data_IF_100659758498
#
_entry.id   IF_100659758498
#
_cell.length_a   1.000
_cell.length_b   1.000
_cell.length_c   1.000
_cell.angle_alpha   90.00
_cell.angle_beta   90.00
_cell.angle_gamma   90.00
#
_symmetry.space_group_name_H-M   'P 1'
#
loop_
_entity.id
_entity.type
_entity.pdbx_description
1 polymer ?
#
# COMPACT_ATOMS: atom_id res chain seq x y z
N UNK A 1 -2.03 16.71 -16.54
CA UNK A 1 -2.30 16.51 -15.49
C UNK A 1 -1.45 15.64 -14.75
N UNK A 2 -0.97 15.54 -13.29
CA UNK A 2 -0.03 15.03 -11.93
C UNK A 2 -0.99 14.97 -11.15
N UNK A 3 -1.42 13.70 -10.84
CA UNK A 3 -2.20 13.08 -9.55
C UNK A 3 -1.67 13.79 -8.56
N UNK A 4 -2.54 14.07 -7.77
CA UNK A 4 -2.12 14.63 -6.45
C UNK A 4 -1.50 13.11 -5.92
N UNK A 5 -0.69 13.04 -4.68
CA UNK A 5 -0.05 11.87 -4.36
C UNK A 5 -1.12 10.98 -3.08
N UNK A 6 -1.38 9.94 -3.99
CA UNK A 6 -2.53 8.56 -3.65
C UNK A 6 -2.07 8.38 -2.21
N UNK A 7 -1.93 9.33 -0.98
CA UNK A 7 -1.72 8.78 0.37
C UNK A 7 -2.81 8.26 1.16
N UNK A 8 -2.58 7.50 1.65
CA UNK A 8 -3.80 6.38 2.20
C UNK A 8 -3.38 5.81 4.00
N UNK A 9 -4.34 6.15 4.70
CA UNK A 9 -4.03 5.45 6.56
C UNK A 9 -5.00 4.78 6.44
N UNK A 10 -4.53 3.38 7.82
CA UNK A 10 -5.98 2.55 7.95
C UNK A 10 -5.83 2.62 9.93
N UNK A 11 -7.41 3.18 9.81
CA UNK A 11 -7.60 3.36 11.55
C UNK A 11 -8.27 2.59 12.42
N UNK A 12 -8.16 1.17 11.96
CA UNK A 12 -8.67 -0.05 12.90
C UNK A 12 -9.26 -1.24 12.42
N UNK A 13 -9.43 -2.33 13.19
CA UNK A 13 -10.07 -3.10 13.02
C UNK A 13 -11.04 -3.36 11.65
N UNK A 14 -9.90 -4.39 10.75
CA UNK A 14 -10.20 -4.78 9.33
C UNK A 14 -9.46 -5.65 9.37
N UNK A 15 -9.87 -6.49 7.76
CA UNK A 15 -9.16 -7.23 7.51
C UNK A 15 -8.57 -6.27 5.82
N UNK A 16 -7.62 -6.22 5.40
CA UNK A 16 -7.45 -5.77 4.36
C UNK A 16 -6.23 -6.39 3.20
N UNK A 17 -6.48 -6.79 2.16
CA UNK A 17 -6.00 -7.79 1.35
C UNK A 17 -5.33 -6.43 0.14
N UNK A 18 -4.53 -6.10 0.04
CA UNK A 18 -3.69 -5.13 -0.61
C UNK A 18 -3.05 -5.80 -1.41
N UNK A 19 -3.24 -6.26 -2.89
CA UNK A 19 -2.63 -6.62 -4.14
C UNK A 19 -1.72 -5.00 -4.68
N UNK A 20 -0.36 -5.22 -4.45
CA UNK A 20 0.23 -4.46 -5.08
C UNK A 20 0.71 -4.64 -6.31
N UNK A 21 0.43 -4.29 -7.68
CA UNK A 21 1.14 -4.16 -8.92
C UNK A 21 2.75 -3.69 -8.66
N UNK A 22 4.06 -4.20 -8.49
CA UNK A 22 5.26 -3.67 -9.16
C UNK A 22 5.70 -4.12 -10.08
N UNK A 23 6.05 -3.24 -10.89
CA UNK A 23 6.85 -3.54 -11.71
C UNK A 23 8.29 -3.18 -11.62
N UNK A 24 9.30 -4.37 -11.38
CA UNK A 24 9.97 -4.09 -11.26
C UNK A 24 10.74 -4.04 -12.75
N UNK A 25 10.91 -2.93 -13.71
CA UNK A 25 11.42 -2.91 -14.60
C UNK A 25 13.06 -3.53 -15.22
N UNK A 26 13.12 -5.31 -15.32
CA UNK A 26 13.75 -5.79 -15.85
C UNK A 26 14.04 -4.87 -17.21
N UNK A 27 15.57 -4.20 -17.43
CA UNK A 27 16.26 -4.10 -18.31
C UNK A 27 15.94 -2.33 -18.59
N UNK A 28 14.86 -1.94 -18.44
CA UNK A 28 14.92 -0.10 -18.86
C UNK A 28 15.44 0.45 -18.37
N UNK A 29 15.65 0.19 -17.06
CA UNK A 29 16.95 1.26 -16.07
C UNK A 29 18.08 1.03 -16.88
N UNK A 30 18.45 0.37 -17.56
CA UNK A 30 19.85 -0.24 -18.10
C UNK A 30 19.65 0.93 -19.51
N UNK A 31 19.11 0.84 -19.79
CA UNK A 31 18.45 1.76 -21.37
C UNK A 31 18.67 3.15 -20.99
N UNK A 32 17.61 3.37 -19.90
CA UNK A 32 17.46 4.96 -19.57
C UNK A 32 18.73 5.86 -19.04
N UNK A 33 19.50 4.28 -18.20
CA UNK A 33 20.98 4.80 -17.65
C UNK A 33 21.58 4.80 -18.87
N UNK A 34 21.55 4.36 -20.07
CA UNK A 34 22.73 4.59 -20.63
C UNK A 34 22.12 5.63 -22.03
N UNK A 35 21.12 5.98 -22.07
CA UNK A 35 20.93 7.65 -22.65
C UNK A 35 20.80 8.54 -22.23
N UNK A 36 20.94 8.59 -20.56
CA UNK A 36 20.99 9.69 -20.05
C UNK A 36 22.78 9.91 -19.29
N UNK A 37 23.24 8.30 -19.32
CA UNK A 37 24.76 8.27 -18.97
C UNK A 37 25.34 8.82 -20.21
N UNK A 38 25.32 9.43 -21.16
CA UNK A 38 25.87 10.05 -21.47
C UNK A 38 26.37 11.57 -21.38
N UNK A 39 25.63 12.47 -20.91
CA UNK A 39 25.54 13.76 -20.26
C UNK A 39 25.88 14.30 -19.44
N UNK A 40 25.95 13.48 -17.89
CA UNK A 40 26.46 14.10 -16.83
C UNK A 40 27.47 13.19 -16.08
N UNK A 41 28.92 14.21 -16.60
CA UNK A 41 30.46 13.21 -16.45
C UNK A 41 30.15 13.52 -14.81
N UNK A 42 31.16 12.56 -13.77
CA UNK A 42 31.74 12.63 -12.27
C UNK A 42 30.28 12.43 -11.02
N UNK A 43 30.83 11.12 -11.34
CA UNK A 43 30.94 10.31 -9.77
C UNK A 43 30.42 10.79 -8.71
N UNK A 44 28.77 9.64 -8.23
CA UNK A 44 29.08 8.90 -7.45
C UNK A 44 27.05 8.38 -7.50
N UNK A 45 27.55 7.44 -8.24
CA UNK A 45 25.90 6.62 -8.38
C UNK A 45 26.38 5.32 -7.72
N UNK A 46 25.73 4.83 -6.42
CA UNK A 46 25.45 4.00 -5.78
C UNK A 46 24.24 4.08 -5.33
N UNK A 47 23.31 3.20 -5.54
CA UNK A 47 21.60 2.70 -4.95
C UNK A 47 22.09 2.00 -3.73
N UNK A 48 21.42 2.79 -2.57
CA UNK A 48 20.64 2.34 -1.76
C UNK A 48 19.79 2.95 -0.94
N UNK A 49 18.78 2.75 -0.41
CA UNK A 49 17.58 3.21 0.59
C UNK A 49 17.42 4.51 0.80
N UNK A 50 16.28 5.29 -0.19
CA UNK A 50 15.91 6.36 0.67
C UNK A 50 15.50 6.20 2.39
N UNK A 51 16.32 6.61 2.77
CA UNK A 51 16.35 7.00 4.14
C UNK A 51 16.44 8.74 3.66
N UNK A 52 15.66 9.69 4.35
CA UNK A 52 15.75 11.29 4.09
C UNK A 52 16.55 11.61 5.27
N UNK A 53 17.35 12.49 4.95
CA UNK A 53 18.31 13.03 5.99
C UNK A 53 18.47 14.70 5.52
N UNK A 54 17.69 15.85 6.25
CA UNK A 54 17.45 16.88 5.96
C UNK A 54 18.71 17.67 6.81
N UNK A 55 19.28 18.29 6.33
CA UNK A 55 20.05 19.31 6.33
C UNK A 55 20.60 20.44 5.11
N UNK A 56 19.67 21.29 5.23
CA UNK A 56 20.28 22.82 4.40
C UNK A 56 19.66 23.42 3.74
N UNK A 57 18.67 24.32 3.87
CA UNK A 57 18.13 25.64 3.59
C UNK A 57 17.90 26.48 4.67
N UNK A 58 19.46 27.73 5.07
CA UNK A 58 19.85 28.49 5.52
C UNK A 58 18.81 30.04 4.75
N UNK A 59 17.94 31.04 5.73
CA UNK A 59 17.86 31.75 6.24
C UNK A 59 16.99 31.93 7.18
N UNK A 60 16.71 32.05 8.34
CA UNK A 60 15.90 33.75 9.00
C UNK A 60 16.04 33.82 10.53
N UNK A 61 15.76 34.30 10.69
CA UNK A 61 16.31 35.27 12.23
C UNK A 61 16.52 34.35 13.12
N UNK A 62 17.29 34.30 14.71
CA UNK A 62 16.93 33.45 15.72
C UNK A 62 16.21 34.89 16.73
N UNK A 63 15.60 33.95 17.35
CA UNK A 63 14.65 34.76 18.50
C UNK A 63 14.75 33.50 19.33
N UNK A 64 14.61 33.93 20.57
CA UNK A 64 15.15 32.81 21.96
C UNK A 64 14.26 31.70 22.15
N UNK A 65 14.47 30.58 22.23
CA UNK A 65 13.02 29.63 22.93
C UNK A 65 12.85 30.20 24.13
N UNK A 66 11.49 29.93 24.68
CA UNK A 66 10.97 30.07 26.21
C UNK A 66 11.23 28.99 26.70
N UNK A 67 11.87 28.77 28.01
CA UNK A 67 12.19 27.80 28.74
C UNK A 67 11.31 26.48 29.13
N UNK A 68 12.01 25.32 28.88
CA UNK A 68 11.39 23.90 28.96
C UNK A 68 10.37 24.10 30.34
N UNK A 69 9.19 23.59 29.84
CA UNK A 69 8.26 22.78 30.89
C UNK A 69 8.74 21.27 30.81
N UNK A 70 9.63 20.54 32.12
CA UNK A 70 10.03 19.02 31.98
C UNK A 70 8.16 18.16 31.63
N UNK A 71 7.95 17.86 31.44
CA UNK A 71 7.15 16.21 30.67
C UNK A 71 7.97 15.54 31.25
N UNK A 72 7.54 14.42 32.27
CA UNK A 72 8.38 13.12 32.95
C UNK A 72 9.10 12.25 31.63
N UNK A 73 10.63 12.55 31.31
CA UNK A 73 11.08 11.46 30.52
C UNK A 73 11.55 10.09 31.29
N UNK A 74 11.06 9.06 31.18
CA UNK A 74 10.91 7.88 31.81
C UNK A 74 12.38 7.59 30.96
N UNK A 75 13.18 7.05 32.17
CA UNK A 75 14.87 7.23 31.95
C UNK A 75 15.09 5.96 30.94
N UNK A 76 14.58 5.14 31.04
CA UNK A 76 14.93 3.93 31.18
C UNK A 76 14.06 2.81 29.88
N UNK A 77 13.87 3.89 28.61
CA UNK A 77 13.29 3.01 27.48
C UNK A 77 14.22 2.50 26.35
N UNK A 78 14.60 1.51 26.55
CA UNK A 78 15.26 0.76 25.28
C UNK A 78 14.64 -0.08 24.28
N UNK A 79 14.22 0.71 23.09
CA UNK A 79 13.30 0.80 22.24
C UNK A 79 13.75 -0.65 21.08
N UNK A 80 15.15 -0.67 21.01
CA UNK A 80 15.69 -1.98 20.48
C UNK A 80 15.65 -3.31 21.07
N UNK A 81 15.79 -3.18 21.83
CA UNK A 81 15.38 -4.42 23.40
C UNK A 81 13.86 -4.94 22.68
N UNK A 82 13.05 -4.08 23.09
CA UNK A 82 11.57 -4.14 23.12
C UNK A 82 11.30 -4.41 22.05
N UNK A 83 11.48 -4.16 20.70
CA UNK A 83 11.66 -4.75 19.23
C UNK A 83 12.38 -6.05 19.22
N UNK A 84 12.74 -6.41 19.90
CA UNK A 84 13.75 -7.76 19.16
C UNK A 84 13.13 -8.52 20.18
N UNK A 85 12.81 -8.32 21.18
CA UNK A 85 11.80 -9.09 22.27
C UNK A 85 10.80 -9.43 21.52
N UNK A 86 9.60 -8.64 21.02
CA UNK A 86 8.59 -8.64 20.01
C UNK A 86 8.77 -9.55 18.89
N UNK A 87 9.72 -9.40 18.15
CA UNK A 87 10.21 -9.84 17.15
C UNK A 87 10.58 -11.49 17.30
N UNK A 88 11.56 -11.49 18.33
CA UNK A 88 11.50 -13.31 18.53
C UNK A 88 10.74 -14.11 19.03
N UNK A 89 9.72 -13.21 19.66
CA UNK A 89 8.07 -13.96 19.53
C UNK A 89 7.75 -14.68 18.27
N UNK A 90 7.76 -14.04 17.15
CA UNK A 90 7.55 -14.28 15.85
C UNK A 90 5.82 -14.69 15.84
N UNK A 91 5.10 -14.03 16.60
CA UNK A 91 4.07 -14.32 17.65
C UNK A 91 3.06 -12.92 16.47
N UNK A 92 3.95 -12.08 16.12
CA UNK A 92 3.34 -10.65 15.41
C UNK A 92 2.52 -9.93 16.89
N UNK A 93 1.25 -9.04 16.19
CA UNK A 93 0.56 -8.08 16.85
C UNK A 93 -0.19 -8.92 17.23
N UNK A 94 -1.27 -9.92 16.37
CA UNK A 94 -1.98 -10.94 16.82
C UNK A 94 -1.99 -11.70 18.33
N UNK A 95 -0.56 -11.81 18.00
CA UNK A 95 0.14 -13.07 19.53
C UNK A 95 0.00 -11.85 21.05
N UNK A 96 0.32 -10.76 20.77
CA UNK A 96 0.15 -9.86 21.92
C UNK A 96 -1.52 -9.83 22.35
N UNK A 97 -2.25 -9.91 21.24
CA UNK A 97 -3.69 -10.26 21.47
C UNK A 97 -4.09 -11.00 22.56
N UNK A 98 -3.77 -12.28 21.86
CA UNK A 98 -3.71 -13.28 22.26
C UNK A 98 -3.44 -13.72 23.88
N UNK A 99 -2.09 -12.75 24.55
CA UNK A 99 -1.51 -12.58 25.32
C UNK A 99 -2.67 -11.68 26.40
N UNK A 100 -3.40 -11.09 25.53
CA UNK A 100 -4.38 -10.47 26.85
C UNK A 100 -4.09 -8.80 27.21
N UNK A 101 -3.43 -8.34 26.20
CA UNK A 101 -2.68 -7.38 26.74
C UNK A 101 -3.83 -5.73 27.12
N UNK A 102 -3.81 -5.33 28.10
CA UNK A 102 -4.81 -3.71 28.07
C UNK A 102 -4.07 -2.49 27.49
N UNK A 103 -2.55 -2.48 27.50
CA UNK A 103 -2.21 -1.84 27.16
C UNK A 103 -1.25 -2.14 25.82
N UNK A 104 -0.63 -1.35 24.81
CA UNK A 104 -0.19 -1.08 23.59
C UNK A 104 1.56 -1.37 24.12
N UNK A 105 2.28 -1.83 23.40
CA UNK A 105 3.76 -1.43 23.69
C UNK A 105 4.26 -0.48 23.27
N UNK A 106 5.17 0.38 23.76
CA UNK A 106 5.48 1.69 23.30
C UNK A 106 6.24 2.00 21.50
N UNK A 107 6.63 1.19 20.92
CA UNK A 107 6.77 1.12 19.76
C UNK A 107 5.56 1.17 18.85
N UNK A 108 4.69 0.47 19.28
CA UNK A 108 3.32 1.14 18.51
C UNK A 108 2.49 2.69 18.83
N UNK A 109 3.07 3.36 19.89
CA UNK A 109 2.22 4.52 19.70
C UNK A 109 2.65 5.70 19.45
N UNK A 110 1.94 6.53 18.41
CA UNK A 110 2.35 7.28 17.44
C UNK A 110 3.14 8.64 18.74
N UNK A 111 4.10 9.86 17.80
CA UNK A 111 4.53 10.96 18.16
C UNK A 111 3.37 11.65 18.86
N UNK A 112 3.33 12.24 19.79
CA UNK A 112 2.10 13.43 20.51
C UNK A 112 1.93 14.21 19.03
N UNK A 113 2.94 14.84 18.46
CA UNK A 113 2.38 16.03 17.61
C UNK A 113 1.70 15.39 16.36
N UNK A 114 2.09 14.09 16.15
CA UNK A 114 0.62 13.46 14.73
C UNK A 114 -0.69 12.96 15.18
N UNK A 115 -0.91 12.79 17.07
CA UNK A 115 -1.69 12.88 17.35
C UNK A 115 -2.48 14.38 17.44
N UNK A 116 -2.26 15.13 17.61
CA UNK A 116 -2.73 16.63 17.69
C UNK A 116 -2.96 17.01 16.66
N UNK A 117 -2.14 16.57 15.52
CA UNK A 117 -2.52 17.24 13.91
C UNK A 117 -3.69 16.53 13.67
N UNK A 118 -4.12 14.97 13.97
CA UNK A 118 -5.04 14.56 13.59
C UNK A 118 -6.39 14.82 14.40
N UNK A 119 -6.55 15.40 15.73
CA UNK A 119 -7.12 15.82 16.36
C UNK A 119 -7.80 17.60 15.44
N UNK A 120 -7.30 17.74 14.83
CA UNK A 120 -7.55 19.19 14.42
C UNK A 120 -8.01 19.32 12.99
N UNK A 121 -7.85 17.96 12.07
CA UNK A 121 -8.36 18.05 11.11
C UNK A 121 -9.53 16.94 10.36
N UNK A 122 -10.67 16.94 11.75
CA UNK A 122 -11.74 16.74 11.36
C UNK A 122 -12.88 17.11 11.52
N UNK A 123 -12.86 17.41 9.59
CA UNK A 123 -13.54 17.94 8.83
C UNK A 123 -14.56 17.09 8.45
N UNK A 124 -16.21 16.81 8.78
CA UNK A 124 -17.06 15.73 8.03
C UNK A 124 -17.45 16.35 6.95
N UNK A 125 -16.71 16.17 5.57
CA UNK A 125 -17.22 16.34 4.17
C UNK A 125 -17.73 15.13 3.73
N UNK A 126 -18.95 15.10 3.37
CA UNK A 126 -19.84 13.44 2.48
C UNK A 126 -19.16 13.42 1.15
N UNK A 127 -18.14 13.81 1.13
CA UNK A 127 -17.18 13.68 -0.61
C UNK A 127 -16.93 11.93 -0.36
N UNK A 128 -17.47 10.83 -1.22
CA UNK A 128 -16.82 9.67 -1.64
C UNK A 128 -16.22 9.82 -2.67
N UNK A 129 -15.12 8.81 -2.68
CA UNK A 129 -14.26 8.27 -3.61
C UNK A 129 -15.17 7.65 -4.66
N UNK A 130 -14.78 8.31 -6.17
CA UNK A 130 -15.40 7.41 -7.13
C UNK A 130 -15.96 6.08 -7.30
N UNK A 131 -17.03 5.65 -7.54
CA UNK A 131 -17.53 4.34 -7.90
C UNK A 131 -17.51 3.81 -9.45
N UNK A 132 -16.72 3.41 -9.87
CA UNK A 132 -16.82 2.85 -11.47
C UNK A 132 -17.71 1.41 -11.71
N UNK A 133 -18.66 1.43 -12.41
CA UNK A 133 -19.59 0.26 -12.63
C UNK A 133 -18.54 -0.43 -14.08
N UNK A 134 -17.78 -1.91 -14.42
CA UNK A 134 -17.13 -2.34 -14.72
C UNK A 134 -18.35 -2.79 -16.11
N UNK A 135 -19.83 -3.19 -15.34
CA UNK A 135 -20.19 -3.98 -16.55
C UNK A 135 -21.07 -3.48 -17.93
N UNK A 136 -20.85 -4.88 -18.62
CA UNK A 136 -20.50 -3.92 -19.98
C UNK A 136 -19.37 -3.68 -20.58
N UNK A 137 -18.10 -3.68 -19.76
CA UNK A 137 -17.16 -3.35 -20.43
C UNK A 137 -16.92 -3.69 -21.68
N UNK A 138 -17.50 -4.83 -22.17
CA UNK A 138 -17.35 -5.26 -23.99
C UNK A 138 -18.04 -4.04 -24.70
N UNK A 139 -18.97 -3.73 -24.24
CA UNK A 139 -19.63 -2.51 -25.18
C UNK A 139 -18.54 -1.60 -25.52
N UNK A 140 -18.40 -1.18 -26.90
CA UNK A 140 -17.88 -0.19 -27.51
C UNK A 140 -18.01 1.39 -27.01
N UNK A 141 -19.47 1.18 -26.53
CA UNK A 141 -19.66 3.15 -26.13
C UNK A 141 -19.88 3.05 -24.32
N UNK A 142 -19.78 1.82 -23.88
CA UNK A 142 -20.30 1.73 -22.21
C UNK A 142 -18.72 2.14 -21.78
N UNK A 143 -17.46 0.98 -22.34
CA UNK A 143 -16.52 1.39 -22.45
C UNK A 143 -15.62 2.84 -22.46
N UNK A 144 -15.94 3.39 -23.84
CA UNK A 144 -15.33 4.97 -23.37
C UNK A 144 -15.97 5.38 -22.21
N UNK A 145 -17.25 5.40 -21.90
CA UNK A 145 -17.23 6.16 -20.69
C UNK A 145 -16.49 5.53 -19.48
N UNK A 146 -16.48 4.12 -19.41
CA UNK A 146 -15.77 4.13 -18.07
C UNK A 146 -14.20 4.44 -18.40
N UNK A 147 -13.81 4.63 -19.66
CA UNK A 147 -12.73 5.49 -19.73
C UNK A 147 -12.09 6.86 -19.36
N UNK A 148 -13.80 7.56 -19.70
CA UNK A 148 -13.80 8.82 -19.41
C UNK A 148 -13.83 8.87 -17.44
N UNK A 149 -14.42 7.85 -16.85
CA UNK A 149 -14.60 8.38 -15.25
C UNK A 149 -13.59 7.18 -15.11
N UNK A 150 -12.47 6.47 -15.25
CA UNK A 150 -11.32 5.80 -14.80
C UNK A 150 -10.14 7.17 -15.02
N UNK A 151 -10.12 7.82 -16.25
CA UNK A 151 -9.10 9.28 -16.64
C UNK A 151 -9.74 9.90 -15.22
N UNK A 152 -11.08 10.78 -14.73
CA UNK A 152 -11.28 12.11 -14.02
C UNK A 152 -10.71 11.37 -12.70
N UNK A 153 -11.32 9.80 -12.17
CA UNK A 153 -10.97 9.55 -10.67
C UNK A 153 -9.62 9.67 -10.67
N UNK A 154 -8.38 8.73 -11.72
CA UNK A 154 -7.53 8.66 -11.64
C UNK A 154 -7.04 10.21 -11.41
N UNK A 155 -7.29 11.63 -12.07
CA UNK A 155 -6.40 12.56 -11.94
C UNK A 155 -6.76 13.56 -10.90
N UNK A 156 -7.80 13.00 -10.87
CA UNK A 156 -8.26 13.77 -9.37
C UNK A 156 -8.17 13.68 -8.46
N UNK A 157 -8.36 12.07 -8.21
CA UNK A 157 -8.33 11.39 -6.57
C UNK A 157 -7.30 10.45 -6.47
N UNK A 158 -6.41 9.91 -7.42
CA UNK A 158 -5.84 9.19 -7.50
C UNK A 158 -6.37 7.78 -6.71
N UNK A 159 -7.45 7.73 -6.41
CA UNK A 159 -8.45 6.53 -5.51
C UNK A 159 -9.77 6.44 -6.48
N UNK A 160 -10.11 5.27 -6.76
CA UNK A 160 -11.54 4.85 -7.16
C UNK A 160 -12.13 3.25 -6.73
N UNK A 161 -12.91 3.03 -6.55
CA UNK A 161 -13.89 1.70 -6.43
C UNK A 161 -14.00 1.60 -7.88
N UNK A 162 -13.66 0.05 -8.12
CA UNK A 162 -14.78 -0.60 -8.99
C UNK A 162 -15.42 -1.78 -8.92
N UNK A 163 -16.40 -1.56 -8.88
CA UNK A 163 -18.02 -2.49 -8.87
C UNK A 163 -17.90 -3.59 -10.23
N UNK A 164 -19.04 -4.50 -10.28
CA UNK A 164 -19.31 -5.75 -11.01
C UNK A 164 -18.13 -5.47 -12.09
N UNK A 165 -16.89 -6.26 -11.57
CA UNK A 165 -15.61 -5.83 -11.97
C UNK A 165 -15.36 -7.76 -12.55
N UNK A 166 -16.25 -8.85 -12.56
CA UNK A 166 -16.75 -10.61 -13.28
C UNK A 166 -15.85 -10.91 -12.25
N UNK A 167 -15.17 -10.81 -10.62
CA UNK A 167 -14.83 -11.45 -9.67
C UNK A 167 -15.57 -12.23 -8.82
N UNK A 168 -16.54 -13.38 -9.07
CA UNK A 168 -17.46 -13.76 -8.14
C UNK A 168 -17.17 -13.57 -6.76
N UNK A 169 -18.23 -13.16 -5.94
CA UNK A 169 -18.49 -13.04 -4.79
C UNK A 169 -17.86 -14.05 -3.71
N UNK A 170 -18.01 -15.02 -4.27
CA UNK A 170 -17.49 -16.18 -3.28
C UNK A 170 -16.05 -16.29 -3.32
N UNK A 171 -15.32 -15.82 -4.49
CA UNK A 171 -13.64 -16.12 -4.46
C UNK A 171 -13.02 -14.47 -3.43
N UNK A 172 -13.93 -13.59 -3.52
CA UNK A 172 -13.37 -12.71 -2.70
C UNK A 172 -13.41 -12.95 -1.15
N UNK A 173 -14.69 -13.51 -0.88
CA UNK A 173 -15.12 -13.63 0.42
C UNK A 173 -14.21 -15.06 0.72
N UNK A 174 -13.89 -16.10 0.12
CA UNK A 174 -12.95 -17.33 0.23
C UNK A 174 -11.57 -16.70 0.50
N UNK A 175 -11.21 -15.53 0.12
CA UNK A 175 -9.31 -15.03 0.23
C UNK A 175 -9.61 -14.53 1.15
N UNK A 176 -10.47 -13.70 1.70
CA UNK A 176 -10.43 -12.85 3.27
C UNK A 176 -10.95 -13.89 3.80
N UNK A 177 -11.90 -14.81 4.61
CA UNK A 177 -11.75 -16.07 5.27
C UNK A 177 -10.54 -16.84 5.31
N UNK A 178 -9.99 -17.22 3.96
CA UNK A 178 -8.41 -17.64 4.24
C UNK A 178 -7.16 -17.13 4.92
N UNK A 179 -6.88 -15.56 4.61
CA UNK A 179 -6.37 -14.77 5.29
C UNK A 179 -6.89 -15.07 6.93
N UNK A 180 -7.76 -14.69 7.43
CA UNK A 180 -8.27 -14.79 8.53
C UNK A 180 -7.77 -16.51 9.07
N UNK A 181 -8.51 -17.15 8.64
CA UNK A 181 -7.55 -18.54 8.96
C UNK A 181 -7.01 -18.62 9.44
N UNK A 182 -5.62 -18.29 8.23
CA UNK A 182 -3.92 -18.16 8.43
C UNK A 182 -3.50 -17.26 9.87
N UNK A 183 -4.24 -16.01 10.32
CA UNK A 183 -4.14 -15.37 11.16
C UNK A 183 -4.25 -15.86 12.28
N UNK A 184 -5.53 -16.57 12.57
CA UNK A 184 -6.14 -17.42 14.14
C UNK A 184 -5.58 -18.53 13.63
N UNK A 185 -4.93 -19.76 13.20
CA UNK A 185 -4.76 -20.61 13.44
C UNK A 185 -3.38 -20.31 14.50
N UNK A 186 -3.10 -21.96 14.46
CA UNK A 186 -2.19 -22.12 15.84
C UNK A 186 -0.55 -21.28 15.44
N UNK A 187 -0.25 -20.59 16.63
CA UNK A 187 1.10 -20.02 16.48
C UNK A 187 2.25 -20.59 15.91
N UNK A 188 2.53 -22.32 15.81
CA UNK A 188 3.64 -22.85 15.67
C UNK A 188 3.44 -23.16 13.90
N UNK A 189 2.41 -22.85 13.81
CA UNK A 189 1.98 -23.59 12.33
C UNK A 189 2.20 -21.73 11.44
N UNK A 190 2.29 -20.99 11.92
CA UNK A 190 2.36 -19.59 11.43
C UNK A 190 3.76 -19.25 11.49
N UNK A 191 4.66 -19.52 12.66
CA UNK A 191 5.97 -19.40 12.74
C UNK A 191 6.52 -19.96 11.60
N UNK A 192 6.46 -21.24 10.82
CA UNK A 192 7.26 -21.56 10.20
C UNK A 192 7.29 -20.71 8.74
N UNK A 193 6.57 -19.63 8.33
CA UNK A 193 6.50 -18.41 7.44
C UNK A 193 6.89 -17.62 8.03
N UNK A 194 7.30 -16.95 9.54
CA UNK A 194 8.03 -16.16 9.61
C UNK A 194 9.30 -15.96 9.29
N UNK A 195 9.45 -14.46 8.96
CA UNK A 195 11.07 -14.45 8.50
C UNK A 195 10.61 -12.75 7.85
N UNK A 196 12.23 -12.39 8.03
CA UNK A 196 12.43 -11.03 7.47
C UNK A 196 13.17 -10.88 6.20
N UNK A 197 13.23 -12.09 5.78
CA UNK A 197 14.49 -12.24 4.68
C UNK A 197 13.29 -11.95 3.69
N UNK A 198 13.82 -10.38 2.77
CA UNK A 198 12.70 -9.86 1.68
C UNK A 198 13.24 -10.93 0.34
N UNK A 199 14.14 -11.97 0.17
CA UNK A 199 13.94 -13.24 -0.89
C UNK A 199 13.34 -14.19 -1.07
N UNK A 200 12.44 -14.15 0.60
CA UNK A 200 11.49 -15.55 0.48
C UNK A 200 9.95 -14.63 -0.34
N UNK A 201 9.57 -15.72 -1.20
CA UNK A 201 8.15 -15.47 -1.59
C UNK A 201 7.26 -15.31 -0.82
N UNK A 202 7.09 -16.28 -0.10
CA UNK A 202 5.94 -16.74 0.96
C UNK A 202 6.91 -16.14 2.19
N UNK A 203 6.26 -15.10 3.27
CA UNK A 203 6.60 -14.53 3.99
C UNK A 203 5.43 -13.88 5.02
N UNK A 204 5.65 -14.22 6.12
CA UNK A 204 5.03 -13.52 7.56
C UNK A 204 5.70 -12.97 8.17
N UNK A 205 5.25 -11.56 8.66
CA UNK A 205 6.14 -10.95 9.90
C UNK A 205 5.00 -9.64 10.13
N UNK A 206 5.05 -8.93 11.33
CA UNK A 206 4.71 -7.46 11.41
C UNK A 206 5.75 -6.89 10.99
N UNK A 207 5.46 -5.83 10.42
CA UNK A 207 6.26 -4.62 9.64
C UNK A 207 7.84 -4.98 9.58
N UNK A 208 7.73 -5.13 7.93
CA UNK A 208 8.94 -4.73 7.34
C UNK A 208 9.97 -3.93 7.42
N UNK A 209 9.38 -2.70 8.17
CA UNK A 209 10.09 -1.74 8.18
C UNK A 209 10.80 -1.69 10.26
N UNK A 210 10.35 -2.52 10.89
CA UNK A 210 10.29 -2.84 12.38
C UNK A 210 11.33 -1.93 13.10
N UNK A 211 12.84 -2.35 11.99
CA UNK A 211 14.23 -1.38 12.84
C UNK A 211 14.18 0.04 12.07
N UNK A 212 13.64 0.31 11.40
CA UNK A 212 13.72 1.32 10.66
C UNK A 212 12.76 2.28 10.92
N UNK A 213 11.70 1.84 11.03
CA UNK A 213 10.53 3.32 11.19
C UNK A 213 10.45 3.63 12.55
N UNK A 214 9.95 4.92 13.08
CA UNK A 214 10.20 5.46 14.20
C UNK A 214 8.97 4.63 15.33
N UNK A 215 7.68 4.53 14.13
CA UNK A 215 6.65 3.93 15.27
C UNK A 215 6.46 2.77 14.30
N UNK A 216 6.09 1.36 14.79
CA UNK A 216 5.30 0.19 14.13
C UNK A 216 3.77 0.70 13.75
N UNK A 217 3.21 -0.58 12.81
CA UNK A 217 2.13 -0.22 12.85
C UNK A 217 1.49 -1.44 13.35
N UNK A 218 0.22 -1.71 13.84
CA UNK A 218 -1.11 -2.38 14.72
C UNK A 218 -1.21 -3.24 13.60
N UNK A 219 -0.29 -4.10 13.05
CA UNK A 219 -0.58 -4.98 12.29
C UNK A 219 -0.10 -6.28 12.17
N UNK A 220 -0.18 -7.23 11.49
CA UNK A 220 0.47 -8.61 10.59
C UNK A 220 0.18 -8.49 9.32
N UNK A 221 1.05 -9.40 8.91
CA UNK A 221 1.46 -9.20 7.23
C UNK A 221 1.73 -10.67 6.69
N UNK A 222 1.02 -11.49 5.71
CA UNK A 222 1.49 -12.65 4.72
C UNK A 222 1.65 -11.56 3.76
N UNK A 223 2.82 -11.99 3.50
CA UNK A 223 3.01 -11.81 1.79
C UNK A 223 3.51 -12.67 1.07
N UNK A 224 2.89 -12.51 -0.28
CA UNK A 224 3.30 -13.75 -1.32
C UNK A 224 3.24 -12.64 -2.94
N UNK A 225 4.45 -13.21 -2.69
CA UNK A 225 5.46 -12.16 -4.33
C UNK A 225 5.35 -13.47 -5.50
N UNK A 226 4.76 -12.90 -6.54
CA UNK A 226 4.41 -13.33 -7.68
C UNK A 226 5.11 -12.43 -8.70
N UNK A 227 6.32 -12.26 -8.72
CA UNK A 227 6.95 -10.71 -9.45
C UNK A 227 8.00 -11.65 -10.09
N UNK A 228 8.64 -12.52 -9.74
CA UNK A 228 9.96 -12.81 -11.03
C UNK A 228 8.92 -14.14 -11.64
N UNK A 229 8.68 -15.29 -10.39
CA UNK A 229 8.06 -16.28 -11.28
C UNK A 229 6.93 -16.79 -9.78
N UNK A 230 5.65 -17.57 -10.15
CA UNK A 230 4.76 -17.75 -9.21
C UNK A 230 5.51 -18.76 -8.14
N UNK A 231 4.98 -18.51 -6.96
CA UNK A 231 5.65 -19.59 -5.60
C UNK A 231 5.28 -20.48 -5.68
N UNK A 232 5.70 -21.59 -5.28
CA UNK A 232 5.25 -23.55 -5.18
C UNK A 232 3.96 -23.48 -4.96
N UNK A 233 3.08 -23.71 -5.03
CA UNK A 233 2.03 -23.33 -4.37
C UNK A 233 2.08 -24.78 -2.66
N UNK A 234 2.56 -25.55 -2.75
CA UNK A 234 3.02 -26.00 -1.48
C UNK A 234 3.69 -25.15 -0.22
N UNK A 235 4.85 -24.05 -1.23
CA UNK A 235 5.20 -22.89 -0.13
C UNK A 235 4.16 -21.95 0.42
N UNK A 236 3.20 -21.98 -0.18
CA UNK A 236 2.35 -21.15 0.69
C UNK A 236 1.12 -22.36 1.70
N UNK A 237 0.90 -21.35 2.58
CA UNK A 237 0.06 -21.84 3.97
C UNK A 237 -1.05 -22.94 3.47
N UNK A 238 -1.49 -23.98 3.98
CA UNK A 238 -2.53 -24.82 3.16
C UNK A 238 -3.73 -24.39 3.96
N UNK A 239 -3.83 -23.56 4.52
CA UNK A 239 -5.41 -22.76 5.45
C UNK A 239 -5.50 -22.03 4.39
N UNK A 240 -4.53 -21.37 3.19
CA UNK A 240 -5.05 -20.64 2.51
C UNK A 240 -5.09 -20.75 0.93
N UNK A 241 -4.01 -21.89 0.78
CA UNK A 241 -3.39 -21.45 -0.47
C UNK A 241 -4.56 -21.89 -1.88
N UNK A 242 -6.18 -22.74 -1.30
CA UNK A 242 -6.57 -22.63 -2.44
C UNK A 242 -7.73 -21.45 -2.70
N UNK A 243 -7.54 -20.78 -1.64
CA UNK A 243 -8.05 -19.35 -2.06
C UNK A 243 -7.38 -18.16 -2.60
N UNK A 244 -6.05 -18.09 -2.27
CA UNK A 244 -5.24 -17.48 -2.71
C UNK A 244 -5.32 -17.75 -4.42
N UNK A 245 -4.88 -19.23 -4.48
CA UNK A 245 -4.79 -19.58 -5.88
C UNK A 245 -5.85 -18.94 -6.85
N UNK A 246 -7.22 -19.50 -6.28
CA UNK A 246 -8.10 -19.11 -7.64
C UNK A 246 -8.36 -17.34 -7.29
N UNK A 247 -8.08 -17.09 -6.09
CA UNK A 247 -8.10 -15.36 -6.28
C UNK A 247 -7.09 -14.72 -6.71
N UNK A 248 -6.09 -15.00 -7.49
CA UNK A 248 -4.79 -14.56 -8.02
C UNK A 248 -4.90 -14.76 -9.43
N UNK A 249 -5.93 -15.90 -10.02
CA UNK A 249 -6.45 -15.79 -11.40
C UNK A 249 -7.67 -14.45 -11.93
N UNK A 250 -8.07 -14.38 -11.04
CA UNK A 250 -9.26 -13.49 -11.10
C UNK A 250 -8.78 -12.12 -10.99
N UNK A 251 -7.60 -11.84 -9.64
CA UNK A 251 -7.28 -10.66 -9.85
C UNK A 251 -6.26 -9.95 -11.13
N UNK A 252 -5.66 -10.89 -11.58
CA UNK A 252 -4.39 -10.85 -12.45
C UNK A 252 -5.24 -10.34 -13.58
N UNK A 253 -6.57 -11.11 -14.20
CA UNK A 253 -7.03 -10.53 -15.47
C UNK A 253 -7.77 -9.49 -15.54
N UNK A 254 -8.26 -9.13 -14.30
CA UNK A 254 -8.82 -7.41 -13.72
C UNK A 254 -7.92 -6.46 -13.75
N UNK A 255 -6.27 -6.64 -13.55
CA UNK A 255 -5.16 -6.12 -13.20
C UNK A 255 -4.58 -5.26 -14.72
N UNK A 256 -4.85 -6.44 -15.69
CA UNK A 256 -4.80 -6.70 -16.94
C UNK A 256 -6.02 -5.60 -18.07
N UNK A 257 -7.12 -5.99 -17.70
CA UNK A 257 -8.36 -5.03 -17.90
C UNK A 257 -8.23 -3.43 -17.48
N UNK A 258 -7.88 -3.06 -16.24
CA UNK A 258 -7.52 -1.88 -15.28
C UNK A 258 -5.92 -1.32 -16.40
N UNK A 259 -5.09 -1.98 -16.54
CA UNK A 259 -4.18 -1.54 -17.78
C UNK A 259 -4.42 -1.11 -18.45
N UNK A 260 -5.47 -1.86 -19.59
CA UNK A 260 -5.82 -1.62 -20.57
C UNK A 260 -6.71 -0.40 -20.65
N UNK A 261 -7.62 0.14 -19.76
CA UNK A 261 -8.69 1.39 -19.30
C UNK A 261 -7.66 2.68 -19.43
N UNK A 262 -6.41 2.03 -18.26
CA UNK A 262 -5.69 3.06 -18.14
C UNK A 262 -4.66 3.50 -19.13
N UNK A 263 -4.31 2.29 -20.65
CA UNK A 263 -3.84 3.24 -21.44
C UNK A 263 -4.98 4.20 -22.16
N UNK A 264 -6.28 3.44 -22.12
CA UNK A 264 -6.89 4.54 -23.17
C UNK A 264 -6.95 5.93 -22.55
N UNK A 265 -7.33 5.74 -21.35
CA UNK A 265 -7.56 7.21 -20.85
C UNK A 265 -6.27 8.16 -20.75
N UNK A 266 -5.52 7.57 -21.10
CA UNK A 266 -3.90 8.71 -21.25
C UNK A 266 -3.83 8.57 -22.84
N UNK A 267 -5.40 8.75 -23.69
CA UNK A 267 -5.04 8.56 -24.97
C UNK A 267 -3.96 7.32 -25.69
N UNK A 268 -3.40 6.76 -25.55
CA UNK A 268 -2.92 5.72 -25.76
C UNK A 268 -3.28 4.38 -25.96
N UNK A 269 -2.44 3.38 -26.98
CA UNK A 269 -3.25 1.88 -27.49
C UNK A 269 -4.04 1.41 -26.53
N UNK A 270 -4.47 0.49 -26.62
CA UNK A 270 -5.38 -0.51 -25.59
C UNK A 270 -4.05 -1.05 -24.57
N UNK A 271 -3.02 -2.05 -25.29
CA UNK A 271 -2.05 -2.71 -24.50
C UNK A 271 -1.50 -2.19 -24.09
N UNK A 272 -0.81 -0.79 -24.16
CA UNK A 272 0.17 -0.20 -24.10
C UNK A 272 1.28 -0.69 -22.48
N UNK A 273 0.12 -0.39 -21.59
CA UNK A 273 0.69 -0.26 -20.06
C UNK A 273 1.37 -1.97 -20.19
N UNK A 274 0.48 -2.72 -20.62
CA UNK A 274 0.70 -3.91 -20.64
C UNK A 274 1.95 -4.88 -21.62
N UNK A 275 2.14 -3.58 -22.78
CA UNK A 275 3.43 -4.05 -23.21
C UNK A 275 4.57 -3.68 -22.90
N UNK A 276 4.79 -2.74 -22.38
CA UNK A 276 6.21 -1.89 -21.29
C UNK A 276 6.32 -2.58 -19.67
N UNK A 277 5.54 -3.94 -19.60
CA UNK A 277 5.17 -4.82 -18.21
C UNK A 277 4.67 -4.53 -16.98
N UNK A 278 3.61 -3.29 -17.40
CA UNK A 278 3.17 -3.21 -15.68
C UNK A 278 2.22 -4.13 -15.67
N UNK A 279 1.79 -5.06 -15.86
CA UNK A 279 1.46 -6.16 -15.76
C UNK A 279 1.96 -7.47 -15.38
N UNK A 280 3.34 -7.53 -15.60
CA UNK A 280 4.30 -8.47 -14.95
C UNK A 280 4.01 -8.99 -13.99
N UNK A 281 4.12 -8.09 -12.73
CA UNK A 281 4.35 -7.93 -11.24
C UNK A 281 3.12 -7.76 -10.95
N UNK A 282 3.20 -9.48 -9.44
CA UNK A 282 2.06 -9.15 -8.59
C UNK A 282 2.35 -9.27 -7.52
N UNK A 283 2.15 -8.48 -6.67
CA UNK A 283 2.25 -9.00 -5.41
C UNK A 283 1.33 -8.98 -4.10
N UNK A 284 0.86 -10.53 -3.40
CA UNK A 284 -0.56 -9.97 -2.79
C UNK A 284 -0.28 -9.69 -1.38
N UNK A 285 -0.03 -8.95 -0.69
CA UNK A 285 0.09 -8.42 0.44
C UNK A 285 -1.48 -8.45 1.41
N UNK A 286 -1.57 -9.30 2.30
CA UNK A 286 -2.65 -9.51 2.75
C UNK A 286 -2.31 -9.09 4.59
N UNK A 287 -2.62 -7.87 4.80
CA UNK A 287 -2.72 -7.26 6.24
C UNK A 287 -4.08 -7.71 6.98
N UNK A 288 -3.31 -8.30 8.06
CA UNK A 288 -4.38 -8.64 9.82
C UNK A 288 -4.05 -7.13 10.42
N UNK A 289 -5.65 -6.92 11.17
CA UNK A 289 -5.45 -5.97 11.49
C UNK A 289 -6.32 -6.33 12.99
N UNK A 290 -6.04 -7.14 14.23
CA UNK A 290 -6.04 -7.48 15.11
C UNK A 290 -6.31 -6.26 16.25
N UNK A 291 -7.67 -7.14 17.02
CA UNK A 291 -8.50 -5.85 17.85
C UNK A 291 -7.32 -5.33 18.77
N UNK A 292 -7.45 -3.75 18.75
CA UNK A 292 -6.50 -3.11 19.34
C UNK A 292 -7.18 -2.63 21.21
N UNK A 293 -6.48 -2.23 22.12
CA UNK A 293 -7.01 -1.94 23.36
C UNK A 293 -6.92 -0.57 23.35
N UNK A 294 -6.06 0.08 22.38
CA UNK A 294 -5.74 1.71 22.83
C UNK A 294 -5.25 1.92 21.11
N UNK A 295 -6.60 2.10 20.55
CA UNK A 295 -6.66 2.37 19.09
C UNK A 295 -6.60 3.86 18.75
N UNK A 296 -6.72 4.80 19.66
CA UNK A 296 -6.47 6.14 19.71
C UNK A 296 -5.15 6.63 19.36
N UNK A 297 -3.94 5.58 19.83
CA UNK A 297 -2.59 5.85 20.28
C UNK A 297 -2.04 5.43 18.85
N UNK A 298 -2.34 3.95 17.79
CA UNK A 298 -1.72 3.74 17.36
C UNK A 298 -2.53 3.76 15.73
N UNK A 299 -2.20 3.07 14.67
CA UNK A 299 -2.47 3.03 13.10
C UNK A 299 -2.44 1.37 12.69
N UNK A 300 -3.50 1.08 11.80
CA UNK A 300 -3.17 -0.45 11.25
C UNK A 300 -2.32 -0.11 10.27
N UNK A 301 -1.81 1.07 9.53
CA UNK A 301 -0.89 1.44 8.85
C UNK A 301 -0.85 3.13 8.73
N UNK A 302 0.50 3.46 8.81
CA UNK A 302 0.92 4.91 8.90
C UNK A 302 0.57 5.05 7.95
N UNK A 303 0.58 6.55 7.16
CA UNK A 303 0.47 7.52 5.88
C UNK A 303 1.27 6.64 5.29
N UNK A 304 1.21 6.69 3.99
CA UNK A 304 1.70 6.20 2.66
C UNK A 304 1.46 6.30 1.56
N UNK A 305 2.15 6.43 0.70
CA UNK A 305 1.74 6.44 -0.88
C UNK A 305 2.02 5.12 -0.95
N UNK A 306 1.91 4.05 -2.33
CA UNK A 306 2.08 3.04 -2.58
C UNK A 306 3.27 3.35 -3.86
N UNK A 307 4.29 2.26 -3.89
CA UNK A 307 5.73 3.21 -4.77
C UNK A 307 5.48 1.95 -6.16
N UNK A 308 4.19 1.21 -6.18
CA UNK A 308 3.86 0.40 -7.50
C UNK A 308 3.18 1.07 -8.40
N UNK A 309 2.88 0.54 -9.36
CA UNK A 309 1.64 1.14 -10.60
C UNK A 309 0.38 1.66 -10.57
N UNK A 310 -0.02 0.20 -10.12
CA UNK A 310 -1.60 0.22 -9.25
C UNK A 310 -1.39 -0.82 -8.26
N UNK A 311 -2.76 -0.44 -7.39
CA UNK A 311 -3.08 -1.18 -6.51
C UNK A 311 -4.75 -1.70 -6.13
N UNK A 312 -5.05 -3.09 -6.32
CA UNK A 312 -6.36 -3.42 -6.10
C UNK A 312 -6.16 -4.08 -4.80
N UNK A 313 -7.12 -3.01 -3.73
CA UNK A 313 -7.31 -3.69 -2.29
C UNK A 313 -8.80 -4.08 -2.22
N UNK A 314 -8.93 -5.34 -1.94
CA UNK A 314 -10.04 -5.96 -1.12
C UNK A 314 -10.04 -6.04 0.20
N UNK A 315 -11.17 -5.21 0.62
CA UNK A 315 -11.44 -5.15 2.22
C UNK A 315 -12.74 -5.62 2.59
N UNK A 316 -12.56 -6.30 3.79
CA UNK A 316 -14.22 -6.80 4.37
C UNK A 316 -14.93 -5.39 4.60
N UNK A 317 -16.01 -5.67 5.28
CA UNK A 317 -17.53 -4.91 5.38
C UNK A 317 -16.90 -3.81 6.47
N UNK A 318 -15.66 -3.59 7.09
CA UNK A 318 -15.74 -2.75 8.12
C UNK A 318 -14.91 -2.08 7.67
N UNK A 319 -15.05 -0.59 8.11
CA UNK A 319 -14.69 0.75 7.64
C UNK A 319 -13.35 0.67 8.42
N UNK A 320 -12.14 1.41 7.69
CA UNK A 320 -10.91 1.85 7.97
C UNK A 320 -10.09 2.63 7.49
N UNK A 321 -10.20 2.18 6.03
CA UNK A 321 -9.62 2.54 4.91
C UNK A 321 -9.60 4.65 5.22
N UNK A 322 -8.68 5.41 4.84
CA UNK A 322 -8.41 6.62 4.64
C UNK A 322 -7.56 6.97 3.56
N UNK A 323 -8.60 7.79 3.11
CA UNK A 323 -7.27 8.50 1.95
C UNK A 323 -7.32 10.02 2.05
N UNK A 324 -6.23 10.75 1.68
CA UNK A 324 -6.34 12.03 1.42
C UNK A 324 -6.35 12.67 0.26
N UNK A 325 -7.32 13.73 0.18
CA UNK A 325 -7.66 14.30 -0.88
C UNK A 325 -7.89 15.68 -0.18
N UNK A 326 -6.98 16.66 -0.75
CA UNK A 326 -7.50 18.32 -1.11
C UNK A 326 -7.00 18.54 0.60
N UNK A 327 -5.87 17.55 1.26
CA UNK A 327 -5.70 17.75 2.26
C UNK A 327 -6.06 17.39 3.39
N UNK A 328 -7.08 16.90 3.06
CA UNK A 328 -8.30 16.16 3.92
C UNK A 328 -8.14 14.73 3.87
N UNK A 329 -8.69 14.12 5.11
CA UNK A 329 -8.55 12.32 5.00
C UNK A 329 -9.82 11.74 5.14
N UNK A 330 -10.41 11.54 4.26
CA UNK A 330 -11.78 10.92 3.49
C UNK A 330 -11.76 9.69 4.02
N UNK A 331 -12.59 8.97 4.65
CA UNK A 331 -13.09 7.35 5.10
C UNK A 331 -13.79 6.79 3.82
N UNK A 332 -12.98 5.71 3.18
CA UNK A 332 -13.66 5.62 2.12
C UNK A 332 -14.62 3.91 2.71
N UNK A 333 -16.14 3.91 2.33
CA UNK A 333 -17.09 2.93 2.68
C UNK A 333 -16.73 1.69 2.04
N UNK A 334 -16.67 0.84 2.82
CA UNK A 334 -16.53 -0.80 1.65
C UNK A 334 -17.73 -0.54 0.80
N UNK A 335 -18.27 -1.04 -0.09
CA UNK A 335 -18.66 -1.61 -1.18
C UNK A 335 -18.43 -3.16 -1.11
N UNK A 336 -19.57 -3.58 -0.77
CA UNK A 336 -19.99 -5.20 -1.15
C UNK A 336 -19.23 -6.06 -2.35
N UNK A 337 -18.28 -6.65 -2.61
CA UNK A 337 -17.95 -6.96 -3.99
C UNK A 337 -16.79 -6.24 -4.17
N UNK A 338 -17.14 -4.74 -4.04
CA UNK A 338 -16.13 -3.98 -4.86
C UNK A 338 -14.56 -4.37 -4.29
N UNK A 339 -13.73 -3.33 -4.89
CA UNK A 339 -12.08 -3.14 -5.07
C UNK A 339 -11.99 -2.29 -4.82
N UNK A 340 -11.13 -1.05 -3.99
CA UNK A 340 -10.40 -0.29 -4.02
C UNK A 340 -9.08 -0.41 -5.02
N UNK A 341 -9.25 1.04 -6.09
CA UNK A 341 -7.96 0.99 -7.23
C UNK A 341 -7.38 2.55 -6.52
N UNK A 342 -6.01 2.14 -6.77
CA UNK A 342 -5.08 2.97 -6.47
C UNK A 342 -3.80 3.24 -7.50
N UNK A 343 -3.78 4.37 -7.65
CA UNK A 343 -2.33 4.68 -8.45
C UNK A 343 -1.41 4.94 -7.71
N UNK A 344 -0.16 4.34 -8.19
CA UNK A 344 1.46 4.05 -7.14
C UNK A 344 2.26 5.07 -7.97
N UNK A 345 2.85 5.41 -7.42
CA UNK A 345 3.83 6.32 -7.03
C UNK A 345 4.77 6.05 -8.82
N UNK A 346 4.98 4.92 -9.07
CA UNK A 346 5.69 4.28 -10.24
C UNK A 346 4.79 4.89 -12.06
N UNK A 347 3.78 5.26 -11.67
CA UNK A 347 2.63 5.19 -12.86
C UNK A 347 2.40 6.57 -12.82
N UNK A 348 2.75 7.75 -11.93
CA UNK A 348 3.06 8.68 -11.33
C UNK A 348 3.79 9.29 -12.48
N UNK A 349 5.10 9.03 -12.20
CA UNK A 349 6.43 9.16 -12.31
C UNK A 349 6.61 8.91 -13.92
N UNK A 350 6.04 7.90 -14.50
CA UNK A 350 5.41 7.86 -15.66
C UNK A 350 5.26 8.56 -16.65
N UNK A 351 3.95 8.94 -16.13
CA UNK A 351 2.56 10.04 -16.49
C UNK A 351 3.68 11.70 -16.71
N UNK A 352 4.23 12.09 -15.72
CA UNK A 352 5.23 12.96 -15.73
C UNK A 352 6.35 12.73 -17.32
N UNK A 353 6.68 11.82 -17.37
CA UNK A 353 7.61 11.70 -18.26
C UNK A 353 7.19 11.50 -19.52
N UNK A 354 6.24 10.77 -19.43
CA UNK A 354 5.63 11.32 -21.26
C UNK A 354 4.71 11.72 -21.85
N UNK A 355 4.36 13.09 -20.42
CA UNK A 355 3.86 14.60 -21.05
C UNK A 355 4.91 15.50 -21.27
N UNK A 356 5.86 15.14 -20.62
CA UNK A 356 7.14 16.26 -20.77
C UNK A 356 7.74 15.99 -21.87
N UNK A 357 8.02 14.58 -22.60
CA UNK A 357 8.14 14.12 -23.99
C UNK A 357 7.57 14.84 -24.67
N UNK A 358 6.03 15.14 -24.77
CA UNK A 358 5.08 15.18 -25.84
C UNK A 358 5.25 16.67 -26.00
N UNK A 359 5.92 17.42 -24.94
CA UNK A 359 5.83 18.49 -24.86
C UNK A 359 7.49 19.21 -25.56
N UNK A 360 8.03 18.44 -25.41
CA UNK A 360 9.41 18.51 -26.72
C UNK A 360 9.84 18.10 -27.77
N UNK A 361 8.44 17.18 -28.15
CA UNK A 361 8.67 17.11 -29.54
C UNK A 361 7.78 17.99 -30.48
N UNK A 362 7.48 18.65 -29.78
CA UNK A 362 5.83 20.13 -30.41
C UNK A 362 6.63 21.61 -30.03
N UNK A 363 7.74 21.66 -30.29
CA UNK A 363 8.69 22.56 -29.91
C UNK A 363 9.95 22.35 -31.37
#
# INVERSE_FOLDING_TARGET
MIPLMSSYKIKRNNLFLLNLYINFFHDIHIRIFSILGNYLNTSQIFFPFFFFNPKKQSNQELHPAPEKMASETSVDYDRTKELKEFDDTKAGVKGLVDAGIVSIPRMFIRPAEELAVEELNSCQTNIKVPIIDLSKIQDDSRRKEIVDEVRIASAEWGFFQVINHGIPLSVLDEMIDGVRMFNEQDLELKKEFYTREVTKKVRFNSNYDLYTSLTADWRDTLNLSFLDSDPDPEEMPAVCRKSTLEYTKYIRRLGETLFQLLSEALGLQEDYLGSIGCAKGCSIVCHYYPVCPQPELTLGVRKHADAGILTLLLQNEISGLQVLHEGQWFDVQPTRGGLVVNIGDLLQDMLVYLTSRSAQSKS
#
